data_IF_639630422986
#
_entry.id   IF_639630422986
#
_cell.length_a   1.000
_cell.length_b   1.000
_cell.length_c   1.000
_cell.angle_alpha   90.00
_cell.angle_beta   90.00
_cell.angle_gamma   90.00
#
_symmetry.space_group_name_H-M   'P 1'
#
loop_
_entity.id
_entity.type
_entity.pdbx_description
1 polymer ?
#
# COMPACT_ATOMS: atom_id res chain seq x y z
N UNK A 1 29.32 -16.67 -10.26
CA UNK A 1 28.60 -16.19 -9.16
C UNK A 1 27.64 -15.96 -8.57
N UNK A 2 27.06 -16.47 -7.50
CA UNK A 2 25.52 -16.45 -6.81
C UNK A 2 25.14 -14.47 -6.85
N UNK A 3 24.71 -13.87 -7.37
CA UNK A 3 24.37 -12.82 -6.97
C UNK A 3 23.68 -12.50 -5.78
N UNK A 4 23.73 -12.28 -4.23
CA UNK A 4 22.86 -12.18 -3.54
C UNK A 4 21.72 -11.54 -3.69
N UNK A 5 20.38 -11.98 -3.60
CA UNK A 5 19.16 -11.87 -3.72
C UNK A 5 19.20 -10.66 -2.15
N UNK A 6 19.49 -9.58 -2.66
CA UNK A 6 18.76 -8.26 -1.73
C UNK A 6 17.47 -8.25 -1.63
N UNK A 7 17.13 -8.48 -0.31
CA UNK A 7 15.67 -8.09 -0.53
C UNK A 7 15.31 -6.71 -0.55
N UNK A 8 13.93 -6.77 -1.68
CA UNK A 8 13.74 -5.67 -1.74
C UNK A 8 13.59 -4.05 -0.65
N UNK A 9 14.15 -3.12 -0.66
CA UNK A 9 13.96 -2.22 0.11
C UNK A 9 12.60 -1.78 0.46
N UNK A 10 11.68 -1.41 1.74
CA UNK A 10 10.46 -0.79 1.56
C UNK A 10 10.00 0.10 0.93
N UNK A 11 9.07 0.31 0.26
CA UNK A 11 8.80 1.58 -0.82
C UNK A 11 9.06 3.05 0.50
N UNK A 12 9.75 3.97 -0.87
CA UNK A 12 9.81 5.11 0.09
C UNK A 12 8.20 5.54 0.40
N UNK A 13 7.82 6.44 1.85
CA UNK A 13 7.25 7.21 1.93
C UNK A 13 6.73 8.06 0.63
N UNK A 14 5.33 8.54 0.37
CA UNK A 14 4.09 8.95 -0.75
C UNK A 14 3.87 10.25 -0.17
N UNK A 15 4.06 11.29 -0.10
CA UNK A 15 3.62 12.65 0.20
C UNK A 15 2.81 12.58 -0.28
N UNK A 16 2.19 12.71 -1.46
CA UNK A 16 1.20 12.83 -2.62
C UNK A 16 1.84 13.65 -3.83
N UNK A 17 2.87 13.59 -3.75
CA UNK A 17 3.25 14.59 -5.06
C UNK A 17 3.38 13.62 -6.30
N UNK A 18 2.57 13.91 -7.26
CA UNK A 18 1.90 13.68 -8.76
C UNK A 18 3.47 12.66 -9.26
N UNK A 19 4.73 13.34 -9.22
CA UNK A 19 5.95 12.96 -10.01
C UNK A 19 6.37 11.87 -9.08
N UNK A 20 5.85 11.42 -8.25
CA UNK A 20 6.55 10.03 -7.64
C UNK A 20 5.48 9.34 -7.63
N UNK A 21 4.36 8.86 -8.27
CA UNK A 21 3.53 8.45 -8.35
C UNK A 21 3.86 7.24 -8.80
N UNK A 22 4.57 7.54 -10.12
CA UNK A 22 4.78 5.89 -10.77
C UNK A 22 5.98 5.16 -10.02
N UNK A 23 6.42 5.76 -9.30
CA UNK A 23 7.95 4.87 -8.82
C UNK A 23 7.02 4.29 -7.15
N UNK A 24 6.27 5.06 -6.74
CA UNK A 24 5.59 4.24 -5.64
C UNK A 24 5.00 3.35 -5.38
N UNK A 25 4.09 2.88 -6.86
CA UNK A 25 3.73 1.94 -7.59
C UNK A 25 4.34 0.62 -8.23
N UNK A 26 5.31 1.47 -8.61
CA UNK A 26 6.21 -0.14 -9.41
C UNK A 26 7.41 -0.15 -7.68
N UNK A 27 6.99 0.46 -6.88
CA UNK A 27 8.41 -0.05 -5.57
C UNK A 27 7.18 -1.06 -4.87
N UNK A 28 5.90 -0.54 -5.18
CA UNK A 28 5.11 -1.30 -3.98
C UNK A 28 4.53 -2.57 -4.72
N UNK A 29 4.48 -3.10 -6.29
CA UNK A 29 4.45 -3.87 -7.10
C UNK A 29 5.50 -4.88 -6.94
N UNK A 30 7.08 -4.14 -7.01
CA UNK A 30 8.21 -5.07 -6.40
C UNK A 30 8.14 -6.02 -5.26
N UNK A 31 7.45 -4.86 -4.27
CA UNK A 31 7.31 -5.40 -3.05
C UNK A 31 6.68 -6.54 -2.44
N UNK A 32 5.86 -6.28 -3.47
CA UNK A 32 4.51 -7.13 -3.24
C UNK A 32 4.84 -8.52 -3.99
N UNK A 33 5.41 -8.61 -5.41
CA UNK A 33 5.68 -9.96 -5.39
C UNK A 33 6.99 -10.28 -5.07
N UNK A 34 7.90 -10.05 -3.77
CA UNK A 34 8.89 -10.36 -2.89
C UNK A 34 8.38 -11.29 -1.69
N UNK A 35 7.02 -10.49 -1.42
CA UNK A 35 6.72 -10.88 0.02
C UNK A 35 5.12 -11.64 -0.39
N UNK A 36 5.17 -12.60 -0.97
CA UNK A 36 3.70 -13.35 -1.56
C UNK A 36 3.11 -13.69 -0.65
N UNK A 37 3.87 -14.46 0.57
CA UNK A 37 3.24 -15.02 1.38
C UNK A 37 2.79 -13.74 2.77
N UNK A 38 3.27 -12.86 3.05
CA UNK A 38 3.04 -11.93 3.69
C UNK A 38 2.03 -11.04 3.00
N UNK A 39 1.66 -11.06 2.28
CA UNK A 39 1.14 -9.66 1.55
C UNK A 39 0.07 -10.64 0.27
N UNK A 40 -0.76 -11.51 0.92
CA UNK A 40 -1.89 -12.82 0.52
C UNK A 40 -2.77 -12.05 -0.50
N UNK A 41 -3.40 -11.06 0.04
CA UNK A 41 -4.31 -11.39 -0.57
C UNK A 41 -4.52 -9.48 -1.02
N UNK A 42 -5.37 -8.87 -1.47
CA UNK A 42 -5.68 -7.30 -1.73
C UNK A 42 -5.74 -6.74 -0.34
N UNK A 43 -6.54 -6.96 0.62
CA UNK A 43 -6.47 -6.38 2.09
C UNK A 43 -5.09 -6.07 2.26
N UNK A 44 -4.66 -7.10 2.25
CA UNK A 44 -2.97 -6.97 2.85
C UNK A 44 -2.05 -6.05 2.23
N UNK A 45 -2.50 -6.04 0.75
CA UNK A 45 -1.44 -5.09 0.00
C UNK A 45 -2.11 -3.48 0.25
N UNK A 46 -3.43 -3.28 0.34
CA UNK A 46 -4.04 -1.98 0.55
C UNK A 46 -3.64 -1.67 1.97
N UNK A 47 -3.69 -2.06 2.88
CA UNK A 47 -2.92 -2.04 4.32
C UNK A 47 -1.78 -1.77 4.48
N UNK A 48 -0.58 -2.25 3.57
CA UNK A 48 0.64 -2.19 3.32
C UNK A 48 0.79 -0.87 2.79
N UNK A 49 0.37 -0.81 1.75
CA UNK A 49 0.03 0.78 0.60
C UNK A 49 -0.03 1.81 1.53
N UNK A 50 -0.91 1.64 2.22
CA UNK A 50 -1.62 2.76 3.10
C UNK A 50 -0.51 3.29 4.01
N UNK A 51 0.40 2.59 4.71
CA UNK A 51 0.96 2.29 5.78
C UNK A 51 2.36 3.05 5.48
N UNK A 52 2.28 3.56 3.77
CA UNK A 52 3.67 4.24 3.18
C UNK A 52 2.99 5.21 2.37
N UNK A 53 1.74 5.71 2.96
CA UNK A 53 1.79 6.75 2.99
C UNK A 53 2.28 8.32 3.55
N UNK A 54 2.22 9.26 3.52
CA UNK A 54 2.95 10.50 4.58
C UNK A 54 2.10 11.58 3.93
N UNK A 55 2.37 13.00 5.11
CA UNK A 55 1.91 13.99 4.51
C UNK A 55 0.46 14.07 4.23
N UNK A 56 -0.12 14.69 2.83
CA UNK A 56 -1.42 14.89 2.89
C UNK A 56 -2.12 13.73 2.27
N UNK A 57 -1.31 13.04 1.48
CA UNK A 57 -1.85 11.83 1.37
C UNK A 57 -2.13 10.53 2.69
N UNK A 58 -1.57 10.73 3.42
CA UNK A 58 -1.38 9.86 4.47
C UNK A 58 -2.70 10.58 5.60
N UNK A 59 -2.43 12.47 5.59
CA UNK A 59 -4.07 12.71 6.00
C UNK A 59 -5.38 12.48 5.29
N UNK A 60 -5.39 12.37 3.92
CA UNK A 60 -6.52 12.00 3.45
C UNK A 60 -6.81 10.81 3.72
N UNK A 61 -6.02 9.49 3.64
CA UNK A 61 -6.56 8.36 3.50
C UNK A 61 -6.42 7.49 5.46
N UNK A 62 -5.76 8.26 6.17
CA UNK A 62 -6.31 7.64 7.70
C UNK A 62 -7.54 7.18 8.12
N UNK A 63 -8.59 8.58 8.01
CA UNK A 63 -9.96 7.92 8.19
C UNK A 63 -10.42 6.96 7.83
N UNK A 64 -10.13 6.97 6.49
CA UNK A 64 -10.68 5.91 5.86
C UNK A 64 -9.86 4.27 6.39
N UNK A 65 -8.66 4.23 6.45
CA UNK A 65 -8.49 3.29 7.15
C UNK A 65 -8.73 2.87 8.64
N UNK A 66 -9.43 4.20 9.47
CA UNK A 66 -9.78 3.88 11.09
C UNK A 66 -10.96 3.34 10.89
N UNK A 67 -11.97 3.91 9.52
CA UNK A 67 -13.35 3.34 9.42
C UNK A 67 -13.22 1.68 9.36
N UNK A 68 -12.45 1.61 8.70
CA UNK A 68 -11.93 0.01 8.24
C UNK A 68 -11.84 -0.93 9.34
N UNK A 69 -10.66 -0.53 10.09
CA UNK A 69 -10.40 -0.99 11.13
C UNK A 69 -11.87 -1.49 12.11
N UNK A 70 -12.38 -0.25 12.02
CA UNK A 70 -13.29 0.16 13.35
C UNK A 70 -14.81 -0.56 12.81
N UNK A 71 -14.80 -1.22 11.82
CA UNK A 71 -15.69 -2.14 10.88
C UNK A 71 -16.97 -1.46 10.29
N UNK A 72 -15.97 0.04 10.28
CA UNK A 72 -17.69 1.29 10.07
C UNK A 72 -18.22 0.96 8.10
N UNK A 73 -16.78 0.39 7.55
CA UNK A 73 -17.17 0.62 5.96
C UNK A 73 -18.63 -0.39 6.01
N UNK A 74 -19.28 0.20 4.88
CA UNK A 74 -20.12 -0.41 4.60
C UNK A 74 -19.78 -1.22 3.43
N UNK A 75 -19.62 -2.29 3.32
CA UNK A 75 -19.16 -3.41 2.54
C UNK A 75 -20.17 -3.50 1.47
N UNK A 76 -21.50 -3.10 1.44
CA UNK A 76 -22.39 -3.24 0.75
C UNK A 76 -22.34 -1.83 -0.76
N UNK A 77 -22.00 -1.17 0.01
CA UNK A 77 -21.36 0.06 -1.02
C UNK A 77 -20.16 0.04 -1.86
N UNK A 78 -19.49 -1.17 -1.67
CA UNK A 78 -18.11 -0.93 -2.51
C UNK A 78 -18.19 -1.79 -3.51
N UNK A 79 -19.55 -2.85 -3.55
CA UNK A 79 -20.21 -3.78 -5.07
C UNK A 79 -20.81 -3.26 -6.00
N UNK A 80 -20.61 -2.34 -6.02
CA UNK A 80 -21.46 -1.11 -7.21
C UNK A 80 -20.53 -0.49 -7.89
N UNK A 81 -19.41 -0.88 -8.46
CA UNK A 81 -18.92 -0.35 -10.04
C UNK A 81 -18.47 -1.10 -10.71
#
# INVERSE_FOLDING_TARGET
>A
EKGEVLKPTKPEPFDGDPRKMDKFFSELATYFGYFPRTLKDDEDRVIFAGSRLAGDAETWFRPIMQNYEEGKIDSKKLKTQ
#
